data_IF_319835766523
#
_entry.id   IF_319835766523
#
_cell.length_a   1.000
_cell.length_b   1.000
_cell.length_c   1.000
_cell.angle_alpha   90.00
_cell.angle_beta   90.00
_cell.angle_gamma   90.00
#
_symmetry.space_group_name_H-M   'P 1'
#
loop_
_entity.id
_entity.type
_entity.pdbx_description
1 polymer ?
#
# COMPACT_ATOMS: atom_id res chain seq x y z
N UNK A 1 -12.82 8.49 -6.11
CA UNK A 1 -12.27 9.20 -7.25
C UNK A 1 -11.83 10.54 -7.14
N UNK A 2 -10.71 11.42 -6.87
CA UNK A 2 -10.07 12.79 -6.10
C UNK A 2 -10.48 13.89 -7.24
N UNK A 3 -10.70 14.74 -6.75
CA UNK A 3 -10.35 16.14 -8.08
C UNK A 3 -9.47 17.00 -7.40
N UNK A 4 -8.83 17.27 -8.37
CA UNK A 4 -7.59 18.37 -8.39
C UNK A 4 -8.24 19.72 -7.17
N UNK A 5 -7.60 19.91 -6.47
CA UNK A 5 -7.47 21.35 -6.16
C UNK A 5 -6.41 22.24 -6.32
N UNK A 6 -6.70 23.46 -6.74
CA UNK A 6 -5.33 24.38 -7.23
C UNK A 6 -4.93 25.43 -5.94
N UNK A 7 -4.24 25.02 -5.61
CA UNK A 7 -3.40 25.90 -4.59
C UNK A 7 -1.77 26.02 -4.53
N UNK A 8 -1.27 27.27 -4.17
CA UNK A 8 -0.56 27.71 -4.39
C UNK A 8 0.54 27.24 -5.77
N UNK A 9 -0.61 27.25 -7.22
CA UNK A 9 0.16 27.45 -8.23
C UNK A 9 0.19 25.94 -8.97
N UNK A 10 -0.33 24.98 -7.95
CA UNK A 10 0.21 23.80 -8.15
C UNK A 10 -1.42 22.81 -8.07
N UNK A 11 -1.99 21.72 -8.55
CA UNK A 11 -2.88 20.58 -8.28
C UNK A 11 -2.58 19.90 -7.46
N UNK A 12 -3.50 19.83 -6.41
CA UNK A 12 -3.35 18.88 -5.12
C UNK A 12 -4.21 18.06 -5.50
N UNK A 13 -3.94 16.76 -4.87
CA UNK A 13 -4.87 15.78 -4.93
C UNK A 13 -5.06 15.14 -3.28
N UNK A 14 -5.75 15.12 -2.30
CA UNK A 14 -6.05 14.76 -0.62
C UNK A 14 -7.11 13.20 -0.92
N UNK A 15 -6.36 12.60 -0.36
CA UNK A 15 -7.33 11.13 0.10
C UNK A 15 -7.21 11.44 1.37
N UNK A 16 -8.11 11.40 2.29
CA UNK A 16 -8.48 11.96 3.35
C UNK A 16 -9.38 11.07 4.31
N UNK A 17 -8.80 10.34 5.24
CA UNK A 17 -9.34 9.29 6.13
C UNK A 17 -9.77 8.14 5.39
N UNK A 18 -9.50 7.95 4.41
CA UNK A 18 -10.28 6.50 3.97
C UNK A 18 -10.08 5.86 4.96
N UNK A 19 -11.68 5.18 5.28
CA UNK A 19 -11.71 3.86 6.29
C UNK A 19 -10.59 2.55 5.76
N UNK A 20 -9.85 1.92 6.29
CA UNK A 20 -9.28 0.72 6.06
C UNK A 20 -10.62 -0.52 6.09
N UNK A 21 -10.66 -1.33 4.95
CA UNK A 21 -11.32 -2.23 4.92
C UNK A 21 -11.64 -3.18 6.15
N UNK A 22 -12.20 -3.61 6.67
CA UNK A 22 -12.57 -4.88 7.75
C UNK A 22 -11.63 -5.84 7.38
N UNK A 23 -11.56 -6.63 6.73
CA UNK A 23 -10.68 -7.63 6.50
C UNK A 23 -9.14 -6.96 7.23
N UNK A 24 -8.74 -5.76 6.44
CA UNK A 24 -7.18 -5.23 7.13
C UNK A 24 -7.67 -4.72 8.25
N UNK A 25 -8.38 -4.32 9.05
CA UNK A 25 -8.95 -4.32 10.18
C UNK A 25 -8.28 -5.64 11.03
N UNK A 26 -8.79 -6.63 10.80
CA UNK A 26 -8.88 -7.99 11.32
C UNK A 26 -7.45 -8.66 10.81
N UNK A 27 -6.77 -8.12 9.44
CA UNK A 27 -5.36 -8.74 9.34
C UNK A 27 -4.55 -8.24 10.06
N UNK A 28 -4.86 -6.48 10.63
CA UNK A 28 -3.55 -6.13 11.26
C UNK A 28 -3.48 -6.55 12.88
N UNK A 29 -4.99 -6.88 13.24
CA UNK A 29 -5.21 -7.67 14.72
C UNK A 29 -4.64 -8.45 14.77
N UNK A 30 -4.95 -9.43 13.66
CA UNK A 30 -4.49 -11.27 14.39
C UNK A 30 -2.99 -11.07 13.90
N UNK A 31 -2.19 -10.03 12.90
CA UNK A 31 -0.53 -9.82 13.03
C UNK A 31 -0.23 -9.17 14.19
N UNK A 32 -0.32 -8.36 15.05
CA UNK A 32 -0.18 -8.11 16.12
C UNK A 32 -0.40 -8.90 17.35
N UNK A 33 -0.93 -10.24 16.90
CA UNK A 33 -1.48 -11.20 18.27
C UNK A 33 -0.54 -12.14 17.83
N UNK A 34 0.60 -12.32 17.11
CA UNK A 34 1.63 -12.94 16.85
C UNK A 34 2.39 -13.08 18.20
N UNK A 35 3.14 -14.20 18.66
CA UNK A 35 3.99 -14.21 19.57
C UNK A 35 5.42 -13.99 19.11
N UNK A 36 5.72 -13.85 18.05
CA UNK A 36 7.12 -14.22 17.84
C UNK A 36 7.36 -13.05 16.59
N UNK A 37 8.40 -12.11 16.24
CA UNK A 37 8.31 -11.16 15.50
C UNK A 37 8.44 -12.07 13.77
N UNK A 38 9.07 -12.93 13.84
CA UNK A 38 9.57 -13.91 12.59
C UNK A 38 8.90 -14.60 11.81
N UNK A 39 7.56 -14.71 12.75
CA UNK A 39 5.82 -15.23 12.36
C UNK A 39 5.11 -14.33 11.61
N UNK A 40 5.02 -12.76 12.26
CA UNK A 40 4.42 -11.29 11.54
C UNK A 40 5.20 -11.73 10.05
N UNK A 41 6.91 -11.47 9.66
CA UNK A 41 7.81 -11.43 9.02
C UNK A 41 7.28 -12.04 7.72
N UNK A 42 7.22 -13.85 8.32
CA UNK A 42 6.58 -14.72 7.58
C UNK A 42 5.36 -14.88 7.07
N UNK A 43 4.12 -14.57 7.78
CA UNK A 43 2.79 -13.66 6.82
C UNK A 43 3.27 -12.45 6.14
N UNK A 44 3.82 -11.70 6.38
CA UNK A 44 3.89 -10.61 5.35
C UNK A 44 4.72 -10.60 4.35
N UNK A 45 5.66 -11.53 4.39
CA UNK A 45 6.18 -11.80 2.82
C UNK A 45 5.02 -12.96 1.96
N UNK A 46 4.58 -13.67 2.38
CA UNK A 46 3.19 -14.45 1.92
C UNK A 46 2.62 -13.65 1.56
N UNK A 47 2.07 -12.79 2.06
CA UNK A 47 0.99 -11.46 2.04
C UNK A 47 1.59 -10.80 0.81
N UNK A 48 2.55 -10.89 -0.31
CA UNK A 48 2.59 -9.69 -0.60
C UNK A 48 2.92 -10.90 -2.16
N UNK A 49 3.56 -12.03 -1.91
CA UNK A 49 3.66 -13.69 -2.54
C UNK A 49 2.04 -13.54 -3.34
N UNK A 50 1.10 -13.58 -2.52
CA UNK A 50 0.08 -14.12 -3.18
C UNK A 50 -0.88 -12.84 -3.60
N UNK A 51 -0.35 -11.51 -2.73
CA UNK A 51 -1.05 -10.45 -3.62
C UNK A 51 -0.39 -10.15 -5.36
N UNK A 52 1.17 -11.03 -5.88
CA UNK A 52 1.40 -10.88 -6.37
C UNK A 52 1.42 -11.72 -7.76
N UNK A 53 0.66 -12.99 -7.02
CA UNK A 53 0.39 -14.15 -8.00
C UNK A 53 -1.27 -13.82 -8.26
N UNK A 54 -1.89 -12.92 -7.53
CA UNK A 54 -3.02 -12.58 -7.88
C UNK A 54 -3.23 -11.10 -8.27
N UNK A 55 -1.87 -10.97 -9.43
CA UNK A 55 -2.26 -9.65 -10.26
C UNK A 55 -3.40 -9.72 -11.42
N UNK A 56 -4.04 -10.78 -11.48
CA UNK A 56 -5.55 -10.99 -12.50
C UNK A 56 -6.78 -11.04 -11.35
N UNK A 57 -6.69 -10.55 -9.78
CA UNK A 57 -7.68 -10.06 -9.18
C UNK A 57 -7.55 -8.59 -8.91
N UNK A 58 -6.80 -7.77 -9.37
CA UNK A 58 -6.17 -6.16 -9.19
C UNK A 58 -7.41 -5.55 -8.53
N UNK A 59 -8.30 -5.68 -7.49
CA UNK A 59 -9.60 -4.69 -7.36
C UNK A 59 -10.00 -4.65 -5.57
N UNK A 60 -9.10 -5.45 -5.10
CA UNK A 60 -9.40 -5.76 -3.47
C UNK A 60 -8.60 -5.05 -2.81
N UNK A 61 -7.03 -5.10 -3.32
CA UNK A 61 -5.91 -4.62 -2.39
C UNK A 61 -5.43 -3.09 -2.49
N UNK A 62 -6.26 -2.33 -3.18
CA UNK A 62 -5.86 -0.61 -3.39
C UNK A 62 -5.61 -0.11 -2.30
N UNK A 63 -6.04 -0.22 -0.82
CA UNK A 63 -5.24 0.53 0.13
C UNK A 63 -4.07 0.08 1.28
N UNK A 64 -3.84 -1.06 0.95
CA UNK A 64 -3.06 -1.49 1.65
C UNK A 64 -1.27 -2.24 1.15
N UNK A 65 -1.43 -2.22 -0.31
CA UNK A 65 -0.08 -2.78 -0.65
C UNK A 65 0.40 -1.87 -1.89
N UNK A 66 -0.41 -0.85 -2.85
CA UNK A 66 0.37 -0.38 -3.86
C UNK A 66 -0.91 1.19 -4.43
N UNK A 67 -0.38 1.55 -4.72
CA UNK A 67 -1.67 3.05 -5.00
C UNK A 67 -1.04 2.99 -6.65
N UNK A 68 -2.13 2.49 -7.23
CA UNK A 68 -2.28 2.96 -8.65
C UNK A 68 -2.71 3.75 -8.83
N UNK A 69 -2.09 5.25 -9.55
CA UNK A 69 -3.29 6.25 -10.31
C UNK A 69 -3.38 6.19 -11.28
N UNK A 70 -4.63 6.75 -11.74
CA UNK A 70 -4.64 6.58 -13.43
C UNK A 70 -5.76 7.73 -13.37
N UNK A 71 -5.06 8.77 -14.91
CA UNK A 71 -6.57 9.41 -15.40
C UNK A 71 -7.63 9.01 -15.36
N UNK A 72 -8.71 9.34 -15.02
CA UNK A 72 -9.44 8.98 -15.37
C UNK A 72 -9.81 9.17 -17.01
N UNK A 73 -9.78 10.43 -17.81
CA UNK A 73 -10.24 10.64 -19.11
C UNK A 73 -9.72 9.94 -20.09
N UNK A 74 -8.02 10.05 -19.69
CA UNK A 74 -6.74 9.30 -20.82
C UNK A 74 -6.78 7.55 -20.46
N UNK A 75 -6.74 7.43 -19.35
CA UNK A 75 -6.61 5.85 -18.61
C UNK A 75 -4.96 5.76 -18.65
N UNK A 76 -4.34 6.94 -18.79
CA UNK A 76 -2.93 7.17 -18.42
C UNK A 76 -2.76 6.90 -16.91
N UNK A 77 -1.71 6.03 -16.70
CA UNK A 77 -1.08 5.99 -15.32
C UNK A 77 -0.44 6.98 -14.86
N UNK A 78 -0.46 8.39 -14.16
CA UNK A 78 0.03 9.21 -14.03
C UNK A 78 1.28 8.57 -12.43
N UNK A 79 1.10 7.64 -11.72
CA UNK A 79 1.57 6.88 -10.20
C UNK A 79 1.42 5.86 -10.10
N UNK A 80 2.65 4.67 -10.23
CA UNK A 80 2.09 3.19 -9.74
C UNK A 80 3.24 3.10 -8.29
N UNK A 81 2.89 2.78 -7.37
CA UNK A 81 3.80 2.36 -5.88
C UNK A 81 2.86 1.11 -5.64
N UNK A 82 4.22 0.37 -5.20
CA UNK A 82 4.25 -0.77 -4.39
C UNK A 82 4.86 -0.85 -3.17
N UNK A 83 4.34 -1.12 -2.12
CA UNK A 83 4.99 -1.31 -0.87
C UNK A 83 5.02 -2.37 -0.59
N UNK A 84 6.35 -2.99 -0.11
CA UNK A 84 6.60 -3.88 0.65
C UNK A 84 6.72 -3.85 2.58
N UNK A 85 6.22 -4.73 3.33
CA UNK A 85 6.03 -4.30 4.48
C UNK A 85 7.06 -4.98 5.58
N UNK A 86 7.53 -4.79 6.30
CA UNK A 86 8.34 -5.92 8.00
C UNK A 86 8.22 -5.00 8.76
N UNK A 87 7.99 -5.99 10.01
CA UNK A 87 7.63 -5.50 11.28
C UNK A 87 9.22 -4.75 11.67
N UNK A 88 9.12 -3.50 12.27
CA UNK A 88 10.46 -3.17 12.76
C UNK A 88 11.41 -3.14 13.68
N UNK A 89 12.68 -3.63 13.41
CA UNK A 89 13.33 -3.95 14.80
C UNK A 89 13.52 -3.17 16.00
N UNK A 90 13.53 -1.78 15.59
CA UNK A 90 13.34 -0.50 16.63
C UNK A 90 12.99 -0.24 17.64
N UNK A 91 13.35 0.13 18.04
CA UNK A 91 12.27 1.69 19.48
C UNK A 91 12.42 2.65 18.95
N UNK A 92 12.33 3.05 17.84
CA UNK A 92 12.47 4.60 16.87
C UNK A 92 11.13 4.38 16.11
N UNK A 93 10.38 3.58 16.11
CA UNK A 93 8.86 3.37 15.77
C UNK A 93 9.07 3.01 13.85
N UNK A 94 8.09 3.41 13.12
CA UNK A 94 8.04 3.10 11.80
C UNK A 94 9.06 3.61 10.49
N UNK A 95 9.71 3.27 9.55
CA UNK A 95 10.57 3.28 8.42
C UNK A 95 10.32 3.06 7.37
N UNK A 96 10.76 3.57 6.62
CA UNK A 96 10.37 3.20 5.15
C UNK A 96 11.43 4.01 4.37
N UNK A 97 11.75 3.30 2.85
CA UNK A 97 12.63 3.28 1.88
C UNK A 97 12.04 3.47 0.55
N UNK A 98 12.55 3.95 -0.20
CA UNK A 98 11.86 4.80 -1.43
C UNK A 98 12.42 4.12 -2.44
N UNK A 99 12.09 3.51 -3.27
CA UNK A 99 13.05 2.93 -4.80
C UNK A 99 11.96 2.99 -5.99
N UNK A 100 12.98 3.56 -6.79
CA UNK A 100 12.50 4.02 -8.52
C UNK A 100 12.71 2.01 -9.14
N UNK A 101 11.52 1.78 -9.55
CA UNK A 101 11.03 0.70 -9.97
C UNK A 101 11.92 0.87 -11.79
N UNK A 102 13.11 0.05 -11.90
CA UNK A 102 13.46 -0.16 -13.61
C UNK A 102 13.22 -1.09 -13.73
N UNK A 103 13.10 -1.42 -15.16
CA UNK A 103 12.66 -2.83 -16.14
C UNK A 103 14.32 -2.68 -16.69
N UNK A 104 15.18 -3.28 -16.22
CA UNK A 104 16.08 -4.46 -17.74
C UNK A 104 15.40 -5.03 -18.79
#
# INVERSE_FOLDING_TARGET
>A
TEYARFENGRFVYRINRSPMCEYMINFIHKLKHLPEKYMMNSVLENFTILLVCIHSLFFIFRILSGMVVTNRDTQETLLCMACVFEVSNSEHGAQHHIYRLVKD
#
